data_IF_706826160283
#
_entry.id   IF_706826160283
#
_cell.length_a   1.000
_cell.length_b   1.000
_cell.length_c   1.000
_cell.angle_alpha   90.00
_cell.angle_beta   90.00
_cell.angle_gamma   90.00
#
_symmetry.space_group_name_H-M   'P 1'
#
loop_
_entity.id
_entity.type
_entity.pdbx_description
1 polymer ?
#
# COMPACT_ATOMS: atom_id res chain seq x y z
N UNK A 1 -26.76 20.11 6.93
CA UNK A 1 -27.30 19.91 8.45
C UNK A 1 -26.59 19.71 8.97
N UNK A 2 -26.34 20.40 10.08
CA UNK A 2 -25.33 20.05 11.05
C UNK A 2 -25.42 18.83 12.17
N UNK A 3 -25.46 17.75 12.39
CA UNK A 3 -25.79 16.87 13.61
C UNK A 3 -24.72 16.87 15.11
N UNK A 4 -25.18 16.99 16.01
CA UNK A 4 -24.73 17.24 16.78
C UNK A 4 -24.12 15.74 17.60
N UNK A 5 -22.51 15.72 17.79
CA UNK A 5 -21.99 14.42 18.16
C UNK A 5 -21.37 14.81 19.43
N UNK A 6 -21.57 14.14 20.72
CA UNK A 6 -20.75 14.15 21.93
C UNK A 6 -19.85 13.43 21.66
N UNK A 7 -18.69 14.12 21.50
CA UNK A 7 -17.20 13.88 21.59
C UNK A 7 -16.78 14.21 22.68
N UNK A 8 -15.27 13.45 23.34
CA UNK A 8 -14.76 13.40 24.45
C UNK A 8 -13.30 13.80 24.11
N UNK A 9 -12.66 14.61 24.74
CA UNK A 9 -11.16 14.81 24.71
C UNK A 9 -10.79 13.99 25.87
N UNK A 10 -9.59 13.01 25.80
CA UNK A 10 -8.90 12.51 26.81
C UNK A 10 -7.56 12.90 26.39
N UNK A 11 -6.63 12.83 27.33
CA UNK A 11 -5.14 12.70 27.36
C UNK A 11 -4.73 11.87 26.11
N UNK A 12 -5.00 10.88 25.88
CA UNK A 12 -4.63 9.49 24.92
C UNK A 12 -5.31 10.32 23.38
N UNK A 13 -5.93 11.19 23.25
CA UNK A 13 -6.98 11.57 21.88
C UNK A 13 -8.04 11.75 22.16
N UNK A 14 -8.84 12.06 20.98
CA UNK A 14 -10.37 12.13 20.63
C UNK A 14 -11.10 10.63 20.43
N UNK A 15 -12.20 10.79 21.83
CA UNK A 15 -12.83 9.56 21.71
C UNK A 15 -14.76 9.95 21.05
N UNK A 16 -14.93 9.49 19.75
CA UNK A 16 -15.87 9.45 18.88
C UNK A 16 -16.76 8.38 19.53
N UNK A 17 -18.63 8.49 19.26
CA UNK A 17 -19.68 7.49 19.38
C UNK A 17 -19.28 6.73 18.11
N UNK A 18 -18.94 4.93 18.04
CA UNK A 18 -19.44 4.65 16.98
C UNK A 18 -20.36 4.36 16.42
N UNK A 19 -21.63 4.80 16.73
CA UNK A 19 -22.99 5.19 16.47
C UNK A 19 -23.16 6.69 15.35
N UNK A 20 -22.01 7.29 15.14
CA UNK A 20 -22.02 8.77 14.94
C UNK A 20 -21.27 8.32 13.40
N UNK A 21 -20.30 7.10 13.74
CA UNK A 21 -19.98 6.59 11.72
C UNK A 21 -20.45 5.62 11.41
N UNK A 22 -21.43 5.31 11.63
CA UNK A 22 -22.15 4.06 11.22
C UNK A 22 -22.67 4.24 9.58
N UNK A 23 -22.30 3.36 8.96
CA UNK A 23 -22.10 3.54 7.59
C UNK A 23 -20.65 3.75 6.90
N UNK A 24 -19.78 4.03 7.70
CA UNK A 24 -18.46 4.55 7.17
C UNK A 24 -17.44 2.95 7.79
N UNK A 25 -16.96 2.44 6.61
CA UNK A 25 -16.49 1.19 6.72
C UNK A 25 -15.16 1.62 7.33
N UNK A 26 -14.29 2.39 6.13
CA UNK A 26 -13.07 3.16 6.41
C UNK A 26 -13.12 4.56 6.48
N UNK A 27 -12.38 5.00 7.84
CA UNK A 27 -12.03 6.23 7.82
C UNK A 27 -11.05 6.73 7.88
N UNK A 28 -10.69 7.93 7.52
CA UNK A 28 -9.21 9.02 7.18
C UNK A 28 -9.79 10.03 8.22
N UNK A 29 -8.53 10.79 8.38
CA UNK A 29 -8.51 11.72 9.73
C UNK A 29 -7.59 12.49 9.28
N UNK A 30 -7.50 13.62 8.96
CA UNK A 30 -7.02 14.80 8.22
C UNK A 30 -7.11 15.73 8.98
N UNK A 31 -5.95 16.57 9.62
CA UNK A 31 -5.83 17.59 10.09
C UNK A 31 -5.76 19.12 8.97
N UNK A 32 -6.92 19.81 9.01
CA UNK A 32 -7.13 20.90 8.08
C UNK A 32 -6.96 22.32 9.27
N UNK A 33 -5.99 23.32 9.41
CA UNK A 33 -5.74 24.24 10.15
C UNK A 33 -5.78 24.15 11.81
N UNK A 34 -7.14 24.41 12.29
CA UNK A 34 -7.10 24.50 13.51
C UNK A 34 -8.23 23.64 13.74
N UNK A 35 -8.73 22.47 12.21
CA UNK A 35 -9.71 21.73 12.98
C UNK A 35 -9.14 19.75 12.58
N UNK A 36 -10.07 18.84 13.32
CA UNK A 36 -9.90 17.45 12.77
C UNK A 36 -11.10 16.97 11.69
N UNK A 37 -10.67 16.67 10.75
CA UNK A 37 -11.85 16.41 9.45
C UNK A 37 -11.48 14.87 9.80
N UNK A 38 -12.67 14.15 9.77
CA UNK A 38 -12.94 12.62 10.13
C UNK A 38 -13.75 12.13 9.14
N UNK A 39 -13.62 11.92 7.91
CA UNK A 39 -14.01 11.76 6.44
C UNK A 39 -14.38 10.16 6.30
N UNK A 40 -15.25 9.65 5.10
CA UNK A 40 -15.22 8.07 5.28
C UNK A 40 -14.17 7.95 3.97
N UNK A 41 -14.01 7.14 4.00
CA UNK A 41 -12.58 6.59 3.40
C UNK A 41 -13.47 6.26 1.49
N UNK A 42 -13.70 6.21 0.78
CA UNK A 42 -14.50 6.01 -0.47
C UNK A 42 -14.39 4.61 -1.15
N UNK A 43 -14.96 3.95 -1.05
CA UNK A 43 -15.01 2.63 -1.29
C UNK A 43 -14.33 1.88 -2.54
N UNK A 44 -13.65 0.53 -2.03
CA UNK A 44 -12.31 0.28 -3.36
C UNK A 44 -12.74 0.86 -4.75
N UNK A 45 -13.31 0.70 -4.93
CA UNK A 45 -14.26 0.97 -6.59
C UNK A 45 -13.66 2.53 -6.86
N UNK A 46 -13.92 3.33 -5.78
CA UNK A 46 -13.70 4.59 -6.17
C UNK A 46 -11.91 5.25 -5.83
N UNK A 47 -11.32 4.32 -4.92
CA UNK A 47 -9.91 3.93 -4.42
C UNK A 47 -9.60 4.00 -6.08
N UNK A 48 -9.89 3.10 -6.28
CA UNK A 48 -9.29 2.81 -8.16
C UNK A 48 -9.50 4.00 -9.07
N UNK A 49 -10.51 4.48 -8.77
CA UNK A 49 -10.58 5.63 -9.98
C UNK A 49 -10.05 6.52 -9.78
N UNK A 50 -9.79 6.75 -8.37
CA UNK A 50 -9.05 7.74 -8.16
C UNK A 50 -7.83 7.71 -8.37
N UNK A 51 -7.20 6.47 -7.95
CA UNK A 51 -5.96 5.96 -8.61
C UNK A 51 -5.62 6.33 -9.75
N UNK A 52 -6.37 5.38 -10.81
CA UNK A 52 -6.25 5.71 -12.03
C UNK A 52 -7.14 7.19 -12.73
N UNK A 53 -6.94 7.86 -12.26
CA UNK A 53 -7.59 9.64 -12.22
C UNK A 53 -5.96 10.43 -11.96
N UNK A 54 -5.34 9.79 -10.58
CA UNK A 54 -3.83 10.18 -10.20
C UNK A 54 -3.01 9.86 -11.24
N UNK A 55 -3.20 8.47 -11.61
CA UNK A 55 -1.26 7.90 -12.52
C UNK A 55 -1.92 8.48 -14.06
N UNK A 56 -3.20 8.81 -14.49
CA UNK A 56 -3.71 9.70 -15.44
C UNK A 56 -2.80 10.75 -15.83
N UNK A 57 -3.56 11.88 -14.74
CA UNK A 57 -2.68 12.90 -14.15
C UNK A 57 -1.01 13.44 -14.15
N UNK A 58 -0.72 12.59 -13.72
CA UNK A 58 0.75 12.27 -13.27
C UNK A 58 1.79 11.68 -14.89
N UNK A 59 0.93 10.87 -15.95
CA UNK A 59 1.33 10.96 -17.09
C UNK A 59 1.29 11.81 -17.62
N UNK A 60 0.10 12.72 -18.05
CA UNK A 60 -0.04 13.85 -18.77
C UNK A 60 1.02 14.70 -17.96
N UNK A 61 1.19 15.01 -17.17
CA UNK A 61 2.41 16.17 -16.95
C UNK A 61 3.86 15.12 -16.79
N UNK A 62 3.81 14.14 -17.91
CA UNK A 62 5.38 13.23 -17.95
C UNK A 62 5.65 13.25 -16.68
N UNK A 63 5.07 12.89 -15.41
CA UNK A 63 6.14 11.97 -14.18
C UNK A 63 6.08 11.04 -13.79
N UNK A 64 5.01 10.06 -14.87
CA UNK A 64 5.33 8.93 -14.92
C UNK A 64 6.09 8.82 -15.85
N UNK A 65 7.21 8.06 -16.16
CA UNK A 65 7.79 6.88 -17.19
C UNK A 65 7.23 5.96 -17.39
N UNK A 66 6.79 5.60 -18.74
CA UNK A 66 6.25 4.43 -19.30
C UNK A 66 7.69 3.42 -19.17
N UNK A 67 7.69 2.16 -18.25
CA UNK A 67 8.49 1.09 -18.27
C UNK A 67 7.93 0.95 -19.49
N UNK A 68 8.57 0.62 -21.06
CA UNK A 68 8.77 -0.29 -22.02
C UNK A 68 8.67 -1.74 -20.99
N UNK A 69 7.79 -2.37 -21.38
CA UNK A 69 8.34 -3.98 -21.60
C UNK A 69 9.55 -4.48 -22.36
N UNK A 70 10.52 -3.89 -21.86
CA UNK A 70 11.69 -4.34 -22.61
C UNK A 70 12.00 -5.77 -21.42
N UNK A 71 11.41 -6.76 -22.55
CA UNK A 71 12.00 -8.41 -22.19
C UNK A 71 13.57 -8.04 -21.74
N UNK A 72 13.49 -8.41 -20.95
CA UNK A 72 15.16 -8.77 -19.71
C UNK A 72 16.02 -9.94 -20.59
N UNK A 73 16.13 -9.25 -21.80
CA UNK A 73 16.58 -10.13 -22.91
C UNK A 73 18.28 -10.18 -23.41
N UNK A 74 18.75 -10.79 -22.96
CA UNK A 74 19.05 -12.20 -23.50
C UNK A 74 18.99 -12.53 -22.20
N UNK A 75 17.99 -13.41 -21.71
CA UNK A 75 17.98 -14.27 -20.44
C UNK A 75 19.52 -14.57 -19.83
N UNK A 76 19.82 -14.75 -18.50
CA UNK A 76 20.91 -14.86 -18.14
C UNK A 76 21.13 -16.58 -18.42
N UNK A 77 22.43 -16.69 -18.77
CA UNK A 77 22.51 -18.42 -19.09
C UNK A 77 22.88 -19.12 -17.70
N UNK A 78 22.87 -20.53 -17.99
CA UNK A 78 22.86 -21.18 -16.38
C UNK A 78 24.49 -20.93 -16.01
N UNK A 79 25.90 -20.40 -17.08
CA UNK A 79 26.56 -20.19 -15.74
C UNK A 79 26.58 -18.78 -15.58
N UNK A 80 26.13 -17.41 -16.02
CA UNK A 80 25.60 -16.33 -15.63
C UNK A 80 24.91 -16.50 -14.41
N UNK A 81 24.15 -17.64 -14.59
CA UNK A 81 22.87 -17.34 -12.93
C UNK A 81 23.64 -18.14 -12.00
N UNK A 82 25.06 -18.68 -12.13
CA UNK A 82 25.71 -19.57 -11.17
C UNK A 82 26.07 -18.44 -10.41
N UNK A 83 27.08 -17.83 -11.80
CA UNK A 83 27.94 -16.60 -11.00
C UNK A 83 27.48 -15.48 -10.26
N UNK A 84 25.94 -15.69 -10.70
CA UNK A 84 25.18 -14.47 -9.79
C UNK A 84 24.90 -14.40 -8.65
N UNK A 85 23.99 -15.91 -8.70
CA UNK A 85 23.78 -16.84 -7.21
C UNK A 85 25.40 -16.89 -5.82
N UNK A 86 26.51 -16.94 -7.28
CA UNK A 86 27.67 -16.86 -6.10
C UNK A 86 27.83 -15.50 -5.45
N UNK A 87 27.60 -14.40 -6.08
CA UNK A 87 27.88 -13.33 -5.96
C UNK A 87 26.67 -12.35 -4.87
N UNK A 88 25.53 -12.82 -5.01
CA UNK A 88 23.85 -12.26 -4.50
C UNK A 88 23.87 -12.98 -3.24
N UNK A 89 24.51 -14.67 -2.89
CA UNK A 89 24.18 -15.36 -1.96
C UNK A 89 25.10 -15.09 -1.21
N UNK A 90 24.81 -14.28 0.18
CA UNK A 90 24.74 -13.72 0.95
C UNK A 90 24.41 -15.44 2.32
N UNK A 91 23.12 -15.26 1.58
CA UNK A 91 22.25 -16.36 2.54
C UNK A 91 22.05 -17.06 1.50
N UNK A 92 21.83 -18.73 2.08
CA UNK A 92 20.85 -19.68 1.20
C UNK A 92 19.98 -19.10 0.37
N UNK A 93 19.51 -19.64 -0.94
CA UNK A 93 18.52 -19.50 -1.78
C UNK A 93 17.05 -19.82 -1.19
N UNK A 94 16.45 -18.61 -1.24
CA UNK A 94 14.66 -18.58 -0.63
C UNK A 94 13.99 -19.80 -1.14
N UNK A 95 14.69 -20.95 -2.17
CA UNK A 95 13.85 -21.98 -2.66
C UNK A 95 14.58 -22.85 -1.90
N UNK A 96 15.89 -22.65 -1.20
CA UNK A 96 16.35 -23.63 -0.05
C UNK A 96 15.38 -23.58 1.58
N UNK A 97 15.67 -22.10 1.46
CA UNK A 97 14.53 -22.16 3.08
C UNK A 97 13.57 -22.62 3.24
N UNK A 98 12.81 -22.38 1.80
CA UNK A 98 11.30 -22.76 1.76
C UNK A 98 11.34 -24.49 1.72
N UNK A 99 12.49 -25.04 1.69
CA UNK A 99 12.18 -26.54 1.23
C UNK A 99 13.02 -27.02 2.62
N UNK A 100 13.73 -26.56 3.58
CA UNK A 100 13.71 -26.86 5.04
C UNK A 100 12.61 -26.42 6.11
N UNK A 101 12.02 -25.32 5.70
CA UNK A 101 11.03 -24.94 6.70
C UNK A 101 9.65 -25.94 6.41
N UNK A 102 9.37 -26.36 5.04
CA UNK A 102 8.54 -27.66 4.67
C UNK A 102 8.82 -28.93 5.45
N UNK A 103 9.75 -29.01 5.20
CA UNK A 103 10.36 -30.19 6.19
C UNK A 103 10.05 -30.28 7.80
N UNK A 104 10.42 -29.10 7.90
CA UNK A 104 10.88 -28.50 9.56
C UNK A 104 9.02 -28.77 9.87
N UNK A 105 8.15 -28.53 8.86
CA UNK A 105 6.59 -28.43 9.57
C UNK A 105 6.13 -27.39 9.99
N UNK A 106 6.51 -26.43 9.48
CA UNK A 106 6.00 -25.10 9.10
C UNK A 106 5.23 -25.04 8.10
#
# INVERSE_FOLDING_TARGET
>A
MATKINAQITPRGLLIPRAALQGWDEVEVVREGDQIVIRPVPPTREREAIRDLVIQALREDGLLVEMKEGSLWPPATPEERAELAKKLGIDPPLSEIAIEERRAGW
#
